data_IF_995487803915
#
_entry.id   IF_995487803915
#
_cell.length_a   1.000
_cell.length_b   1.000
_cell.length_c   1.000
_cell.angle_alpha   90.00
_cell.angle_beta   90.00
_cell.angle_gamma   90.00
#
_symmetry.space_group_name_H-M   'P 1'
#
loop_
_entity.id
_entity.type
_entity.pdbx_description
1 polymer ?
#
# COMPACT_ATOMS: atom_id res chain seq x y z
N UNK A 1 -29.21 5.34 36.75
CA UNK A 1 -29.43 5.92 35.55
C UNK A 1 -27.35 6.19 35.10
N UNK A 2 -27.17 4.97 34.23
CA UNK A 2 -25.96 4.59 33.70
C UNK A 2 -25.82 6.18 33.00
N UNK A 3 -24.68 6.96 33.58
CA UNK A 3 -24.55 8.21 32.93
C UNK A 3 -24.00 7.96 31.17
N UNK A 4 -23.87 8.51 29.82
CA UNK A 4 -23.35 8.18 28.23
C UNK A 4 -21.77 8.07 29.02
N UNK A 5 -21.08 7.34 28.95
CA UNK A 5 -19.69 7.27 28.53
C UNK A 5 -19.23 7.62 27.27
N UNK A 6 -18.83 8.76 26.80
CA UNK A 6 -18.30 9.30 25.47
C UNK A 6 -17.37 8.47 25.28
N UNK A 7 -16.91 8.03 24.70
CA UNK A 7 -15.96 7.35 23.42
C UNK A 7 -15.84 7.69 22.30
N UNK A 8 -14.02 8.26 22.81
CA UNK A 8 -13.65 8.89 20.83
C UNK A 8 -12.85 7.05 20.52
N UNK A 9 -13.05 7.11 19.50
CA UNK A 9 -12.20 5.65 18.73
C UNK A 9 -11.01 6.82 18.34
N UNK A 10 -10.18 5.38 17.89
CA UNK A 10 -8.81 6.23 16.76
C UNK A 10 -9.16 7.05 15.26
N UNK A 11 -8.80 8.04 15.52
CA UNK A 11 -8.65 9.10 14.68
C UNK A 11 -7.42 9.44 14.18
N UNK A 12 -7.02 9.36 12.45
CA UNK A 12 -6.18 10.26 12.23
C UNK A 12 -6.25 11.87 12.41
N UNK A 13 -5.36 12.45 13.17
CA UNK A 13 -5.24 13.89 13.59
C UNK A 13 -4.69 14.49 12.29
N UNK A 14 -3.38 14.40 12.00
CA UNK A 14 -2.69 14.93 10.84
C UNK A 14 -1.47 13.73 10.46
N UNK A 15 -1.68 13.75 9.12
CA UNK A 15 -0.77 13.26 8.01
C UNK A 15 0.06 13.98 6.95
N UNK A 16 1.59 14.19 6.81
CA UNK A 16 2.31 14.98 6.47
C UNK A 16 3.59 14.40 6.01
N UNK A 17 3.84 14.96 5.01
CA UNK A 17 4.95 14.83 4.21
C UNK A 17 6.09 15.94 3.95
N UNK A 18 7.52 15.94 4.68
CA UNK A 18 8.02 16.68 4.09
C UNK A 18 9.64 16.19 4.08
N UNK A 19 10.66 17.48 2.82
CA UNK A 19 11.96 17.11 3.08
C UNK A 19 12.72 18.40 3.65
N UNK A 20 14.05 18.12 4.62
CA UNK A 20 14.38 19.51 4.89
C UNK A 20 15.36 20.20 4.51
N UNK A 21 15.87 19.19 3.24
CA UNK A 21 16.96 19.95 2.52
C UNK A 21 15.93 21.33 1.46
N UNK A 22 14.85 21.38 1.75
CA UNK A 22 13.84 22.28 0.45
C UNK A 22 14.01 23.52 1.66
N UNK A 23 13.91 24.75 1.56
CA UNK A 23 14.13 25.90 1.93
C UNK A 23 15.03 25.73 3.23
N UNK A 24 16.23 25.78 2.52
CA UNK A 24 17.88 25.78 3.65
C UNK A 24 18.00 26.93 4.15
N UNK A 25 17.36 28.12 4.04
CA UNK A 25 17.28 29.36 4.56
C UNK A 25 15.93 29.65 5.48
N UNK A 26 17.05 30.95 6.63
CA UNK A 26 15.35 31.30 7.46
C UNK A 26 14.27 32.04 7.06
N UNK A 27 12.86 31.44 7.45
CA UNK A 27 11.66 32.41 6.68
C UNK A 27 11.46 31.43 5.24
N UNK A 28 12.15 30.51 4.97
CA UNK A 28 11.41 29.33 3.85
C UNK A 28 11.45 27.83 4.20
N UNK A 29 10.96 27.85 5.75
CA UNK A 29 10.15 26.75 6.55
C UNK A 29 9.44 26.17 5.91
N UNK A 30 8.08 27.24 5.18
CA UNK A 30 6.96 26.37 3.90
C UNK A 30 7.01 25.54 3.33
N UNK A 31 8.41 25.69 2.90
CA UNK A 31 9.04 25.35 1.25
C UNK A 31 9.35 23.68 1.62
N UNK A 32 9.72 23.53 2.79
CA UNK A 32 9.84 21.88 3.42
C UNK A 32 8.60 20.99 3.74
N UNK A 33 7.52 21.58 3.22
CA UNK A 33 6.32 20.81 3.55
C UNK A 33 5.83 20.79 2.09
N UNK A 34 5.92 19.25 1.64
CA UNK A 34 5.55 18.84 0.55
C UNK A 34 3.77 18.52 0.19
N UNK A 35 3.76 17.76 1.57
CA UNK A 35 2.00 17.72 1.63
C UNK A 35 1.93 17.70 3.11
N UNK A 36 0.33 17.92 3.16
CA UNK A 36 -0.18 18.03 4.85
C UNK A 36 -2.16 18.05 4.71
N UNK A 37 -2.27 17.09 5.55
CA UNK A 37 -3.44 16.64 5.36
C UNK A 37 -3.87 17.29 7.40
N UNK A 38 -4.94 17.66 7.77
CA UNK A 38 -6.01 18.11 6.68
C UNK A 38 -5.49 19.82 6.43
N UNK A 39 -5.74 19.48 5.27
CA UNK A 39 -5.32 20.68 4.18
C UNK A 39 -5.76 22.33 4.83
N UNK A 40 -6.88 22.63 5.77
CA UNK A 40 -7.35 23.90 6.17
C UNK A 40 -6.22 24.24 7.53
N UNK A 41 -5.78 23.26 7.59
CA UNK A 41 -4.25 23.70 8.71
C UNK A 41 -3.93 24.65 8.27
N UNK A 42 -3.56 26.02 9.53
CA UNK A 42 -3.10 27.16 8.75
C UNK A 42 -1.45 26.90 8.87
N UNK A 43 -0.97 27.73 8.15
CA UNK A 43 0.41 27.71 7.46
C UNK A 43 1.61 27.44 8.62
N UNK A 44 1.79 28.65 10.39
CA UNK A 44 1.84 28.49 11.37
C UNK A 44 2.45 27.28 11.78
N UNK A 45 1.12 26.73 11.94
CA UNK A 45 0.69 25.28 12.32
C UNK A 45 1.56 24.27 11.52
N UNK A 46 1.37 24.39 10.82
CA UNK A 46 2.00 23.25 9.38
C UNK A 46 3.31 23.12 10.00
N UNK A 47 3.90 24.80 10.01
CA UNK A 47 5.22 24.79 9.93
C UNK A 47 6.27 24.12 11.66
N UNK A 48 5.38 24.44 12.42
CA UNK A 48 5.37 23.95 13.31
C UNK A 48 5.58 22.59 13.78
N UNK A 49 4.66 21.94 13.66
CA UNK A 49 4.19 20.32 13.04
C UNK A 49 5.47 19.91 12.90
N UNK A 50 5.94 20.41 11.18
CA UNK A 50 7.34 19.99 10.66
C UNK A 50 8.33 20.15 11.43
N UNK A 51 8.96 21.69 12.07
CA UNK A 51 10.09 22.16 12.93
C UNK A 51 10.05 20.98 13.97
N UNK A 52 9.01 20.77 14.77
CA UNK A 52 8.93 19.55 15.90
C UNK A 52 9.41 18.32 15.53
N UNK A 53 9.07 17.73 14.25
CA UNK A 53 9.63 16.54 13.66
C UNK A 53 10.82 16.13 13.68
N UNK A 54 11.69 17.54 12.51
CA UNK A 54 12.50 17.44 12.13
C UNK A 54 13.64 17.81 13.23
N UNK A 55 13.52 18.58 14.56
CA UNK A 55 14.06 18.54 15.57
C UNK A 55 14.45 17.17 16.21
N UNK A 56 13.07 16.46 16.62
CA UNK A 56 12.69 14.71 17.52
C UNK A 56 13.70 14.02 16.39
N UNK A 57 13.54 14.13 14.88
CA UNK A 57 14.75 13.17 14.29
C UNK A 57 16.06 13.47 14.52
N UNK A 58 16.49 14.58 14.24
CA UNK A 58 17.84 14.86 14.51
C UNK A 58 18.45 14.43 16.11
N UNK A 59 17.30 15.20 16.87
CA UNK A 59 17.88 14.81 18.12
C UNK A 59 17.95 13.10 18.45
N UNK A 60 17.08 12.38 17.82
CA UNK A 60 17.08 10.89 17.92
C UNK A 60 18.43 10.41 17.32
N UNK A 61 18.63 10.85 16.27
CA UNK A 61 19.97 10.22 15.75
C UNK A 61 21.25 10.80 15.99
N UNK A 62 20.94 11.07 17.13
CA UNK A 62 22.49 11.61 18.23
C UNK A 62 22.55 10.72 18.90
N UNK A 63 21.99 9.84 19.17
CA UNK A 63 22.19 8.44 19.67
C UNK A 63 22.00 7.06 19.53
N UNK A 64 21.22 7.32 18.30
CA UNK A 64 21.45 5.84 17.30
C UNK A 64 22.54 6.25 16.39
N UNK A 65 22.68 5.05 16.14
CA UNK A 65 23.68 5.17 14.59
C UNK A 65 22.97 4.94 13.52
N UNK A 66 22.00 3.97 13.05
CA UNK A 66 21.18 3.81 11.70
C UNK A 66 19.94 3.65 11.92
N UNK A 67 19.24 3.67 13.39
CA UNK A 67 17.63 3.64 13.32
C UNK A 67 16.87 4.96 14.25
N UNK A 68 16.38 5.27 13.08
CA UNK A 68 15.40 6.79 13.21
C UNK A 68 14.68 6.45 13.79
N UNK A 69 14.36 7.69 14.69
CA UNK A 69 12.63 7.33 15.63
C UNK A 69 11.61 7.14 14.51
N UNK A 70 11.59 6.14 15.03
CA UNK A 70 9.92 5.06 14.48
C UNK A 70 8.42 5.90 15.17
N UNK A 71 8.17 6.17 16.36
CA UNK A 71 7.08 6.47 16.64
C UNK A 71 7.81 7.29 18.45
N UNK A 72 7.04 8.07 18.41
CA UNK A 72 6.55 9.25 19.95
C UNK A 72 5.39 9.03 20.67
N UNK A 73 4.92 9.04 21.85
CA UNK A 73 3.73 8.24 22.37
C UNK A 73 3.63 10.14 23.08
N UNK A 74 2.64 10.22 23.24
CA UNK A 74 2.35 11.52 23.96
C UNK A 74 0.72 10.96 24.81
N UNK A 75 0.37 12.04 25.91
CA UNK A 75 -0.87 11.29 27.04
C UNK A 75 -2.18 11.36 25.56
N UNK A 76 -1.61 12.37 24.63
CA UNK A 76 -3.11 12.65 23.09
C UNK A 76 -2.63 11.79 21.65
N UNK A 77 -1.76 12.36 22.05
CA UNK A 77 -1.36 11.45 20.11
C UNK A 77 -0.15 10.75 20.27
N UNK A 78 -0.41 9.55 19.47
CA UNK A 78 1.13 8.56 18.64
C UNK A 78 1.77 9.34 17.29
N UNK A 79 2.78 9.44 17.45
CA UNK A 79 3.33 10.16 16.21
C UNK A 79 4.26 8.70 15.42
N UNK A 80 4.10 8.87 13.88
CA UNK A 80 4.79 7.58 13.47
C UNK A 80 5.53 8.45 12.50
N UNK A 81 6.69 7.84 12.36
CA UNK A 81 8.34 8.74 11.59
C UNK A 81 8.34 7.28 10.54
N UNK A 82 8.33 7.79 9.42
CA UNK A 82 9.15 7.10 8.35
C UNK A 82 9.71 7.71 7.42
N UNK A 83 10.76 7.21 7.05
CA UNK A 83 11.81 7.60 5.56
C UNK A 83 11.90 6.82 4.50
N UNK A 84 11.18 6.77 3.67
CA UNK A 84 11.20 5.80 2.87
C UNK A 84 11.77 6.15 1.95
N UNK A 85 12.44 7.45 1.37
CA UNK A 85 13.51 8.03 0.82
C UNK A 85 14.37 8.81 1.13
N UNK A 86 15.89 8.19 0.95
CA UNK A 86 16.83 9.99 1.80
C UNK A 86 16.21 11.17 1.61
N UNK A 87 16.28 11.79 3.05
CA UNK A 87 15.91 13.33 2.66
C UNK A 87 14.07 13.56 2.94
N UNK A 88 13.10 12.33 2.59
CA UNK A 88 11.87 12.65 2.50
C UNK A 88 11.00 11.89 3.38
N UNK A 89 10.74 12.75 4.66
CA UNK A 89 9.90 11.95 5.74
C UNK A 89 8.54 12.22 5.78
N UNK A 90 7.92 10.96 6.07
CA UNK A 90 6.27 10.82 6.23
C UNK A 90 5.82 10.82 7.74
N UNK A 91 5.10 11.66 8.06
CA UNK A 91 4.51 11.55 9.75
C UNK A 91 3.36 11.45 9.55
N UNK A 92 2.83 10.23 10.23
CA UNK A 92 1.61 10.24 10.35
C UNK A 92 0.90 10.48 12.23
N UNK A 93 0.31 11.15 12.57
CA UNK A 93 -0.39 11.23 13.77
C UNK A 93 -1.87 11.23 14.16
N UNK A 94 -1.53 10.18 15.10
CA UNK A 94 -2.96 9.53 15.78
C UNK A 94 -3.47 9.97 16.92
N UNK A 95 -4.68 10.56 16.77
CA UNK A 95 -5.10 10.95 18.39
C UNK A 95 -5.61 9.22 19.01
N UNK A 96 -4.85 9.34 20.60
CA UNK A 96 -5.37 7.96 21.44
C UNK A 96 -6.38 8.52 21.62
N UNK A 97 -7.08 6.95 21.48
CA UNK A 97 -8.68 6.41 22.10
C UNK A 97 -8.75 7.07 23.75
N UNK A 98 -9.72 7.84 23.71
CA UNK A 98 -10.08 8.18 24.95
C UNK A 98 -11.59 7.82 25.63
N UNK A 99 -12.10 7.59 27.14
CA UNK A 99 -13.33 7.37 27.42
C UNK A 99 -13.33 8.57 28.50
N UNK A 100 -14.47 9.61 28.42
CA UNK A 100 -14.88 10.37 29.38
C UNK A 100 -15.41 9.37 30.52
N UNK A 101 -15.06 9.97 31.60
CA UNK A 101 -15.27 9.47 32.93
C UNK A 101 -15.70 10.42 34.02
N UNK A 102 -17.14 10.02 34.73
CA UNK A 102 -17.33 10.93 35.83
C UNK A 102 -16.80 10.59 37.04
N UNK A 103 -16.03 11.54 37.99
CA UNK A 103 -15.63 11.36 39.35
C UNK A 103 -16.17 12.88 40.18
N UNK A 104 -16.21 12.02 41.28
CA UNK A 104 -17.09 12.99 42.24
C UNK A 104 -16.13 14.27 42.24
N UNK A 105 -14.55 14.79 41.55
CA UNK A 105 -14.05 16.07 41.35
C UNK A 105 -14.43 16.86 40.02
N UNK A 106 -15.15 16.16 39.49
CA UNK A 106 -15.53 16.26 37.81
C UNK A 106 -14.97 15.27 36.77
N UNK A 107 -15.66 15.81 35.71
CA UNK A 107 -15.59 14.84 34.46
C UNK A 107 -13.50 14.98 34.25
N UNK A 108 -13.16 13.60 33.54
CA UNK A 108 -11.77 13.57 32.79
C UNK A 108 -11.70 12.54 31.74
N UNK A 109 -10.64 12.51 31.17
CA UNK A 109 -10.39 11.94 30.20
C UNK A 109 -9.81 11.03 30.29
N UNK A 110 -10.23 9.27 30.12
CA UNK A 110 -8.93 8.38 30.41
C UNK A 110 -8.84 8.07 29.08
N UNK A 111 -7.36 8.26 28.53
CA UNK A 111 -6.75 7.73 27.15
C UNK A 111 -5.76 6.31 27.51
N UNK A 112 -6.15 5.82 26.59
CA UNK A 112 -5.73 4.17 26.50
C UNK A 112 -4.60 4.15 25.06
N UNK A 113 -3.26 4.59 25.35
CA UNK A 113 -2.49 4.48 24.78
C UNK A 113 -1.82 3.29 24.01
N UNK A 114 -2.21 1.52 25.11
CA UNK A 114 -1.47 0.58 24.82
C UNK A 114 -2.45 0.20 24.13
N UNK A 115 -3.54 0.91 23.22
CA UNK A 115 -4.38 0.46 22.27
C UNK A 115 -3.88 0.94 20.72
N UNK A 116 -2.97 1.29 20.63
CA UNK A 116 -2.06 1.89 19.92
C UNK A 116 -1.19 0.90 19.68
N UNK A 117 -0.94 -0.07 18.73
CA UNK A 117 0.12 -0.86 18.13
C UNK A 117 1.11 -0.27 17.05
N UNK A 118 2.33 0.19 17.68
CA UNK A 118 3.14 0.40 16.73
C UNK A 118 3.46 0.20 15.49
N UNK A 119 3.83 -0.99 15.55
CA UNK A 119 4.14 -1.81 13.95
C UNK A 119 3.18 -2.19 13.33
N UNK A 120 1.53 -1.89 14.06
CA UNK A 120 0.72 -2.06 12.73
C UNK A 120 0.53 -0.77 11.64
N UNK A 121 0.52 0.00 12.83
CA UNK A 121 0.28 2.02 12.00
C UNK A 121 1.45 2.17 11.19
N UNK A 122 2.92 2.02 12.08
CA UNK A 122 3.80 1.78 10.90
C UNK A 122 3.78 0.83 9.60
N UNK A 123 3.35 -0.11 9.86
CA UNK A 123 2.73 -0.62 8.07
C UNK A 123 1.75 -0.01 7.33
N UNK A 124 0.82 0.54 7.85
CA UNK A 124 -0.07 1.38 7.48
C UNK A 124 0.54 2.49 6.78
N UNK A 125 1.39 3.43 7.47
CA UNK A 125 2.55 4.29 7.24
C UNK A 125 3.17 3.97 5.66
N UNK A 126 3.81 3.09 5.60
CA UNK A 126 4.94 2.33 5.15
C UNK A 126 3.96 1.73 3.67
N UNK A 127 2.60 1.54 4.14
CA UNK A 127 1.99 1.12 2.67
C UNK A 127 1.51 1.90 2.12
N UNK A 128 1.28 3.49 2.58
CA UNK A 128 0.69 4.08 2.25
C UNK A 128 1.72 4.80 1.44
N UNK A 129 2.79 4.66 1.26
CA UNK A 129 3.72 5.07 0.76
C UNK A 129 4.18 3.92 -0.63
N UNK A 130 3.87 2.80 -0.65
CA UNK A 130 4.57 1.65 -1.05
C UNK A 130 2.96 2.06 -2.35
N UNK A 131 1.72 2.35 -2.11
CA UNK A 131 1.05 2.35 -3.01
C UNK A 131 0.80 3.96 -4.14
N UNK A 132 1.76 4.38 -2.96
CA UNK A 132 1.89 6.13 -3.93
C UNK A 132 3.00 5.43 -5.31
N UNK A 133 4.00 4.95 -4.41
CA UNK A 133 5.27 4.37 -5.56
C UNK A 133 4.54 3.40 -6.83
N UNK A 134 3.81 2.48 -6.10
CA UNK A 134 3.06 1.62 -7.17
C UNK A 134 2.67 2.28 -8.60
N UNK A 135 1.84 3.92 -8.50
CA UNK A 135 1.05 4.39 -9.39
C UNK A 135 2.23 5.57 -10.28
N UNK A 136 2.96 6.20 -9.48
CA UNK A 136 3.56 7.72 -9.67
C UNK A 136 5.48 7.63 -9.36
N UNK A 137 5.63 6.24 -8.88
CA UNK A 137 7.15 6.45 -8.46
C UNK A 137 7.71 6.79 -7.45
N UNK A 138 8.90 6.70 -7.38
CA UNK A 138 9.66 7.72 -6.07
C UNK A 138 9.02 8.72 -6.24
N UNK A 139 9.50 9.74 -4.82
CA UNK A 139 9.70 11.26 -4.66
C UNK A 139 10.72 11.57 -6.07
N UNK A 140 11.99 11.04 -5.15
CA UNK A 140 13.02 11.37 -6.09
C UNK A 140 12.92 11.03 -7.76
N UNK A 141 12.08 10.30 -8.10
CA UNK A 141 12.34 10.04 -9.93
C UNK A 141 11.18 11.14 -10.24
N UNK A 142 10.08 12.06 -9.70
CA UNK A 142 9.20 12.73 -9.78
C UNK A 142 10.25 13.89 -9.66
N UNK A 143 11.10 14.34 -9.24
CA UNK A 143 12.08 15.74 -9.08
C UNK A 143 12.91 15.53 -10.13
N UNK A 144 12.72 15.86 -11.37
CA UNK A 144 13.51 15.38 -12.92
C UNK A 144 15.01 16.48 -12.41
N UNK A 145 16.10 16.35 -12.61
CA UNK A 145 17.14 17.30 -12.58
C UNK A 145 17.10 18.09 -14.07
N UNK A 146 17.16 19.31 -13.63
CA UNK A 146 17.53 20.42 -14.69
C UNK A 146 16.43 21.49 -14.32
N UNK A 147 15.13 21.38 -13.82
CA UNK A 147 14.28 22.58 -13.98
C UNK A 147 13.65 22.60 -12.23
N UNK A 148 14.82 23.19 -10.95
CA UNK A 148 14.52 22.99 -9.64
C UNK A 148 12.89 23.39 -9.49
N UNK A 149 12.28 24.44 -9.63
CA UNK A 149 11.26 25.19 -8.93
C UNK A 149 9.79 24.74 -9.54
N UNK A 150 9.83 23.84 -10.76
CA UNK A 150 8.82 23.39 -11.30
C UNK A 150 8.49 21.98 -11.00
N UNK A 151 9.85 21.59 -10.95
CA UNK A 151 10.18 19.80 -10.43
C UNK A 151 9.65 19.63 -9.02
N UNK A 152 9.54 20.22 -8.10
CA UNK A 152 8.91 20.05 -6.74
C UNK A 152 7.43 21.17 -6.26
N UNK A 153 7.24 21.42 -7.26
CA UNK A 153 5.80 22.22 -7.53
C UNK A 153 4.94 21.04 -8.12
N UNK A 154 5.91 20.43 -9.16
CA UNK A 154 4.68 18.99 -10.05
C UNK A 154 4.54 17.84 -8.60
N UNK A 155 5.97 17.76 -7.89
CA UNK A 155 5.44 16.78 -6.90
C UNK A 155 4.43 17.14 -5.66
N UNK A 156 4.54 18.32 -5.12
CA UNK A 156 3.50 18.83 -4.46
C UNK A 156 2.01 18.44 -4.95
N UNK A 157 1.68 18.56 -6.35
CA UNK A 157 0.97 18.43 -6.92
C UNK A 157 0.38 17.55 -7.04
N UNK A 158 1.04 16.42 -7.38
CA UNK A 158 0.84 14.69 -7.41
C UNK A 158 0.62 14.20 -5.64
N UNK A 159 1.11 14.28 -4.82
CA UNK A 159 1.09 14.29 -3.79
C UNK A 159 -0.22 14.61 -3.31
N UNK A 160 -0.79 15.75 -3.22
CA UNK A 160 -2.21 16.01 -3.51
C UNK A 160 -2.87 15.63 -3.82
N UNK A 161 -3.02 15.39 -5.73
CA UNK A 161 -4.14 14.27 -6.02
C UNK A 161 -4.25 12.97 -5.31
N UNK A 162 -3.05 12.22 -4.76
CA UNK A 162 -3.10 11.21 -4.56
C UNK A 162 -3.63 10.83 -3.06
N UNK A 163 -2.52 11.85 -2.30
CA UNK A 163 -3.10 11.31 -0.71
C UNK A 163 -4.36 12.46 -0.32
N UNK A 164 -4.76 13.28 -1.07
CA UNK A 164 -5.54 13.87 -0.85
C UNK A 164 -7.37 12.89 -0.86
N UNK A 165 -7.16 11.36 -1.74
CA UNK A 165 -8.34 10.90 -2.24
C UNK A 165 -7.76 9.85 -0.86
N UNK A 166 -6.20 9.37 -1.22
CA UNK A 166 -5.72 8.13 -0.40
C UNK A 166 -6.14 8.23 0.87
N UNK A 167 -5.52 9.19 2.16
CA UNK A 167 -6.49 9.45 3.65
C UNK A 167 -7.42 9.07 3.64
N UNK A 168 -8.19 9.73 2.79
CA UNK A 168 -9.98 9.23 3.14
C UNK A 168 -10.47 7.23 3.90
N UNK A 169 -9.12 6.85 2.50
CA UNK A 169 -9.50 5.46 2.78
C UNK A 169 -8.73 4.72 3.42
N UNK A 170 -8.04 5.18 4.32
CA UNK A 170 -6.72 4.34 4.91
C UNK A 170 -7.42 3.90 6.49
N UNK A 171 -7.25 2.42 6.41
CA UNK A 171 -7.74 1.07 6.90
C UNK A 171 -7.18 1.34 8.50
N UNK A 172 -7.79 2.80 8.68
CA UNK A 172 -6.95 2.44 10.30
C UNK A 172 -7.32 2.00 11.72
N UNK A 173 -9.11 1.82 11.20
CA UNK A 173 -9.91 0.87 12.16
C UNK A 173 -9.88 -0.71 11.96
N UNK A 174 -9.69 -1.20 10.80
CA UNK A 174 -10.12 -2.84 10.38
C UNK A 174 -8.33 -2.90 10.26
N UNK A 175 -7.37 -2.50 10.35
CA UNK A 175 -5.96 -3.03 10.30
C UNK A 175 -6.00 -4.23 11.30
N UNK A 176 -5.49 -5.34 10.61
CA UNK A 176 -5.02 -6.55 11.46
C UNK A 176 -3.33 -6.79 11.53
N UNK A 177 -3.03 -8.13 12.23
CA UNK A 177 -1.97 -8.06 11.81
C UNK A 177 -1.22 -8.53 10.83
N UNK A 178 -2.60 -9.46 9.84
CA UNK A 178 -1.44 -10.10 8.52
C UNK A 178 -1.66 -9.05 7.68
N UNK A 179 -2.15 -7.78 7.75
CA UNK A 179 -2.40 -6.94 7.00
C UNK A 179 -1.09 -6.12 7.16
N UNK A 180 -0.84 -6.09 8.33
CA UNK A 180 0.77 -5.24 9.22
C UNK A 180 1.64 -5.85 8.47
N UNK A 181 1.70 -7.41 8.59
CA UNK A 181 3.23 -8.25 8.18
C UNK A 181 2.92 -8.03 6.57
N UNK A 182 1.90 -7.79 5.63
CA UNK A 182 2.20 -7.07 4.23
C UNK A 182 1.55 -8.90 3.65
N UNK A 183 0.80 -9.55 4.53
CA UNK A 183 1.41 -11.26 4.18
C UNK A 183 0.21 -11.51 3.22
N UNK A 184 0.80 -12.20 2.09
CA UNK A 184 -0.13 -12.74 0.80
C UNK A 184 -0.51 -13.95 1.05
N UNK A 185 -1.92 -14.61 1.11
CA UNK A 185 -2.21 -15.64 1.17
C UNK A 185 -1.96 -16.56 -0.57
N UNK A 186 -1.15 -17.61 -0.35
CA UNK A 186 -1.15 -18.79 -1.61
C UNK A 186 -2.17 -19.37 -1.48
N UNK A 187 -3.21 -19.96 -2.81
CA UNK A 187 -3.91 -21.37 -2.18
C UNK A 187 -2.93 -22.56 -2.63
N UNK A 188 -3.28 -23.30 -1.79
CA UNK A 188 -2.70 -24.81 -1.96
C UNK A 188 -2.99 -25.50 -2.68
N UNK A 189 -2.49 -25.44 -4.06
CA UNK A 189 -3.25 -26.35 -4.77
C UNK A 189 -2.50 -28.02 -4.85
N UNK A 190 -2.77 -28.79 -5.62
CA UNK A 190 -1.93 -30.20 -6.14
C UNK A 190 -1.51 -29.87 -6.89
N UNK A 191 -0.34 -31.07 -7.34
CA UNK A 191 0.68 -30.68 -8.35
C UNK A 191 -0.07 -30.28 -9.47
N UNK A 192 -0.79 -31.31 -10.01
CA UNK A 192 -1.15 -31.28 -11.66
C UNK A 192 -1.79 -30.25 -11.77
N UNK A 193 -2.64 -29.07 -11.10
CA UNK A 193 -3.65 -28.10 -10.92
C UNK A 193 -2.31 -26.67 -10.84
N UNK A 194 -1.39 -27.02 -10.35
CA UNK A 194 -0.17 -25.87 -10.38
C UNK A 194 0.63 -26.15 -11.45
N UNK A 195 1.07 -27.22 -12.10
CA UNK A 195 1.52 -27.43 -13.07
C UNK A 195 1.11 -26.68 -14.32
N UNK A 196 -0.80 -27.20 -14.55
CA UNK A 196 -1.73 -26.40 -15.35
C UNK A 196 -1.42 -24.53 -15.19
N UNK A 197 -1.66 -24.28 -14.13
CA UNK A 197 -1.89 -22.99 -14.36
C UNK A 197 -0.17 -22.82 -14.41
N UNK A 198 0.58 -22.75 -13.99
CA UNK A 198 2.27 -22.66 -14.37
C UNK A 198 2.38 -22.98 -16.04
N UNK A 199 2.00 -23.93 -17.05
CA UNK A 199 1.84 -24.17 -18.07
C UNK A 199 1.59 -22.71 -18.86
N UNK A 200 -0.06 -22.67 -18.67
CA UNK A 200 -1.15 -21.32 -19.03
C UNK A 200 -0.08 -20.32 -19.33
N UNK A 201 0.39 -19.31 -17.91
CA UNK A 201 1.36 -18.70 -17.47
C UNK A 201 2.69 -18.39 -19.06
N UNK A 202 3.40 -19.88 -18.56
CA UNK A 202 4.81 -19.68 -19.50
C UNK A 202 4.00 -19.88 -21.02
N UNK A 203 2.90 -20.26 -21.31
CA UNK A 203 2.15 -20.12 -22.74
C UNK A 203 1.90 -18.53 -23.47
N UNK A 204 1.04 -18.18 -21.97
CA UNK A 204 0.50 -16.22 -22.60
C UNK A 204 2.50 -15.52 -22.57
N UNK A 205 3.48 -15.84 -22.13
CA UNK A 205 4.48 -15.35 -21.89
C UNK A 205 5.33 -15.52 -23.17
N UNK A 206 5.43 -16.49 -23.66
CA UNK A 206 5.80 -17.28 -25.33
C UNK A 206 5.24 -16.59 -26.04
N UNK A 207 3.58 -16.21 -25.70
CA UNK A 207 3.15 -16.28 -27.58
C UNK A 207 3.00 -14.87 -27.65
N UNK A 208 2.58 -13.81 -26.30
CA UNK A 208 2.74 -12.51 -26.48
C UNK A 208 3.71 -11.53 -25.70
N UNK A 209 4.29 -11.47 -26.47
CA UNK A 209 5.72 -10.84 -26.09
C UNK A 209 5.80 -9.42 -25.58
N UNK A 210 4.56 -8.64 -25.67
CA UNK A 210 4.50 -7.54 -24.74
C UNK A 210 4.37 -7.94 -23.53
N UNK A 211 3.84 -9.24 -23.01
CA UNK A 211 3.23 -9.37 -21.57
C UNK A 211 4.49 -10.16 -20.93
N UNK A 212 5.75 -9.61 -19.85
CA UNK A 212 6.49 -9.87 -18.92
C UNK A 212 5.94 -10.51 -17.54
N UNK A 213 4.98 -10.12 -16.54
CA UNK A 213 4.51 -10.88 -16.11
C UNK A 213 3.37 -11.06 -15.69
N UNK A 214 2.99 -12.16 -15.00
CA UNK A 214 1.90 -11.92 -14.26
C UNK A 214 1.51 -12.91 -13.09
N UNK A 215 0.65 -12.35 -13.00
CA UNK A 215 -0.18 -12.69 -11.50
C UNK A 215 -1.89 -13.27 -11.64
N UNK A 216 -2.28 -14.30 -11.40
CA UNK A 216 -2.75 -15.27 -11.24
C UNK A 216 -3.51 -15.60 -10.27
N UNK A 217 -4.84 -14.73 -9.99
CA UNK A 217 -6.18 -14.86 -8.85
C UNK A 217 -6.96 -16.15 -8.63
N UNK A 218 -6.74 -16.78 -7.95
CA UNK A 218 -8.63 -17.52 -7.67
C UNK A 218 -9.12 -17.05 -6.33
N UNK A 219 -10.34 -16.29 -6.39
CA UNK A 219 -11.35 -16.13 -5.24
C UNK A 219 -10.42 -15.36 -3.75
N UNK A 220 -9.85 -14.30 -4.85
CA UNK A 220 -8.95 -13.52 -3.99
C UNK A 220 -7.51 -13.79 -3.59
N UNK A 221 -7.30 -15.20 -3.80
CA UNK A 221 -5.90 -16.39 -3.27
C UNK A 221 -5.18 -15.92 -4.36
N UNK A 222 -3.53 -16.36 -3.66
CA UNK A 222 -2.61 -15.85 -4.98
C UNK A 222 -2.73 -17.40 -5.67
N UNK A 223 -2.13 -17.49 -6.96
CA UNK A 223 -1.68 -19.36 -7.32
C UNK A 223 -0.44 -18.95 -8.03
N UNK A 224 -0.40 -17.80 -9.09
CA UNK A 224 1.14 -18.00 -9.23
C UNK A 224 1.40 -16.18 -9.21
N UNK A 225 2.46 -15.59 -8.87
CA UNK A 225 2.96 -14.10 -9.07
C UNK A 225 4.44 -14.23 -9.82
N UNK A 226 4.33 -13.74 -10.87
CA UNK A 226 5.64 -13.29 -11.49
C UNK A 226 6.48 -11.64 -10.69
N UNK A 227 5.99 -11.21 -10.06
CA UNK A 227 6.77 -9.96 -9.32
C UNK A 227 7.09 -9.72 -7.54
N UNK A 228 7.66 -9.32 -7.63
CA UNK A 228 8.19 -9.38 -6.20
C UNK A 228 7.33 -9.72 -4.57
N UNK A 229 7.10 -10.18 -3.71
CA UNK A 229 5.97 -10.23 -2.40
C UNK A 229 5.72 -8.67 -2.15
N UNK A 230 6.79 -7.71 -1.89
CA UNK A 230 6.44 -6.58 -1.51
C UNK A 230 4.98 -5.73 -2.09
N UNK A 231 5.63 -5.55 -3.53
CA UNK A 231 4.93 -4.91 -4.84
C UNK A 231 3.19 -5.90 -5.13
N UNK A 232 3.38 -7.16 -4.89
CA UNK A 232 2.41 -8.25 -4.81
C UNK A 232 1.24 -8.13 -3.84
N UNK A 233 2.03 -7.93 -2.73
CA UNK A 233 0.85 -7.04 -1.59
C UNK A 233 0.13 -5.96 -1.88
N UNK A 234 1.00 -5.09 -2.35
CA UNK A 234 0.35 -3.80 -2.60
C UNK A 234 -0.73 -3.81 -3.92
N UNK A 235 -0.05 -4.59 -4.91
CA UNK A 235 -1.10 -4.95 -5.62
C UNK A 235 -2.45 -5.16 -5.47
N UNK A 236 -2.34 -6.31 -4.36
CA UNK A 236 -3.86 -7.41 -4.01
C UNK A 236 -4.27 -6.19 -2.90
N UNK A 237 -4.10 -5.26 -2.24
CA UNK A 237 -4.59 -4.44 -1.79
C UNK A 237 -4.87 -3.60 -2.48
N UNK A 238 -4.61 -3.07 -3.23
CA UNK A 238 -5.31 -2.10 -4.39
C UNK A 238 -6.51 -2.37 -4.99
N UNK A 239 -6.22 -4.18 -5.38
CA UNK A 239 -7.20 -4.51 -6.20
C UNK A 239 -8.69 -4.52 -5.52
N UNK A 240 -8.47 -5.15 -4.06
CA UNK A 240 -9.75 -4.79 -3.14
C UNK A 240 -10.21 -3.84 -2.76
N UNK A 241 -9.36 -2.61 -2.40
CA UNK A 241 -9.18 -1.17 -2.24
C UNK A 241 -10.67 -0.47 -2.98
N UNK A 242 -11.17 0.14 -2.11
CA UNK A 242 -11.54 1.52 -3.01
C UNK A 242 -11.36 1.76 -4.29
N UNK A 243 -10.60 2.48 -4.32
CA UNK A 243 -9.44 3.12 -5.70
C UNK A 243 -9.61 2.08 -6.58
N UNK A 244 -10.10 0.52 -6.74
CA UNK A 244 -9.96 0.06 -8.01
C UNK A 244 -11.57 0.03 -8.37
N UNK A 245 -12.27 0.67 -7.18
CA UNK A 245 -13.78 0.32 -7.64
C UNK A 245 -14.04 1.41 -8.03
N UNK A 246 -13.46 2.46 -7.86
CA UNK A 246 -14.06 3.63 -8.43
C UNK A 246 -13.71 4.26 -10.19
N UNK A 247 -12.81 3.27 -10.62
CA UNK A 247 -12.69 3.04 -12.06
C UNK A 247 -14.18 3.26 -12.65
N UNK A 248 -14.40 3.78 -13.76
CA UNK A 248 -15.50 3.91 -14.73
C UNK A 248 -15.81 2.40 -15.02
N UNK A 249 -16.81 1.37 -14.83
CA UNK A 249 -17.32 -0.17 -15.45
C UNK A 249 -17.45 0.34 -17.34
N UNK A 250 -16.37 -0.03 -17.60
CA UNK A 250 -16.39 0.03 -18.89
C UNK A 250 -15.25 0.34 -19.77
N UNK A 251 -14.11 0.91 -18.96
CA UNK A 251 -12.33 1.05 -19.41
C UNK A 251 -11.80 -0.19 -18.70
N UNK A 252 -11.61 -0.95 -19.60
CA UNK A 252 -10.52 -1.80 -18.87
C UNK A 252 -9.32 -1.54 -19.54
N UNK A 253 -9.07 -0.02 -19.07
CA UNK A 253 -7.93 0.79 -19.71
C UNK A 253 -6.24 0.10 -18.83
N UNK A 254 -5.46 -0.05 -19.43
CA UNK A 254 -4.24 -0.66 -18.40
C UNK A 254 -3.76 1.08 -18.07
N UNK A 255 -3.33 0.82 -16.51
CA UNK A 255 -3.03 1.21 -15.56
C UNK A 255 -1.17 1.60 -15.69
N UNK A 256 -0.85 2.66 -15.72
CA UNK A 256 1.27 2.55 -15.52
C UNK A 256 1.18 2.32 -14.32
N UNK A 257 2.32 1.26 -14.13
CA UNK A 257 2.31 1.20 -12.62
C UNK A 257 4.17 1.25 -12.73
N UNK A 258 4.70 1.18 -11.46
CA UNK A 258 6.30 1.00 -11.15
C UNK A 258 6.26 -0.28 -10.25
N UNK A 259 6.94 -1.30 -10.62
CA UNK A 259 7.25 -2.40 -10.15
C UNK A 259 8.90 -2.73 -10.19
N UNK A 260 9.66 -2.92 -8.80
CA UNK A 260 10.58 -3.22 -8.37
C UNK A 260 11.14 -4.65 -8.74
N UNK A 261 12.39 -4.69 -9.80
CA UNK A 261 12.82 -5.25 -10.53
C UNK A 261 13.61 -6.38 -9.90
N UNK A 262 13.80 -7.55 -9.31
CA UNK A 262 14.02 -8.62 -8.28
C UNK A 262 15.86 -8.41 -8.66
N UNK A 263 16.19 -8.17 -9.59
CA UNK A 263 17.71 -8.43 -10.29
C UNK A 263 18.52 -6.97 -10.40
N UNK A 264 17.92 -5.80 -10.43
CA UNK A 264 18.35 -4.47 -10.29
C UNK A 264 18.21 -3.77 -9.05
N UNK A 265 16.79 -4.44 -8.51
CA UNK A 265 16.51 -3.46 -7.35
C UNK A 265 15.89 -2.14 -7.88
N UNK A 266 16.18 -1.92 -9.59
CA UNK A 266 15.36 -0.48 -10.16
C UNK A 266 13.83 -0.43 -10.91
N UNK A 267 12.92 0.26 -10.31
CA UNK A 267 12.14 0.12 -10.61
C UNK A 267 12.00 0.51 -12.12
N UNK A 268 11.05 -0.43 -12.58
CA UNK A 268 10.36 -0.55 -14.11
C UNK A 268 9.41 -0.47 -14.12
N UNK A 269 8.80 0.75 -15.40
CA UNK A 269 7.34 0.80 -15.75
C UNK A 269 6.77 -0.51 -16.70
N UNK A 270 5.47 -0.43 -16.30
CA UNK A 270 4.36 -1.57 -16.54
C UNK A 270 3.10 -0.98 -17.38
N UNK A 271 2.59 -1.17 -18.15
CA UNK A 271 1.31 -1.19 -18.65
C UNK A 271 0.10 -2.39 -17.54
N UNK A 272 0.03 -2.34 -16.20
CA UNK A 272 -0.99 -3.23 -15.95
C UNK A 272 -2.41 -3.27 -15.95
N UNK A 273 -2.31 -4.24 -16.68
CA UNK A 273 -3.89 -4.00 -17.04
C UNK A 273 -4.73 -5.70 -16.04
N UNK A 274 -6.69 -5.40 -16.00
CA UNK A 274 -6.51 -6.57 -15.09
C UNK A 274 -7.61 -7.59 -15.90
N UNK A 275 -7.98 -8.49 -16.01
CA UNK A 275 -8.79 -9.09 -16.82
C UNK A 275 -9.38 -10.22 -16.40
N UNK A 276 -10.77 -9.68 -15.80
CA UNK A 276 -12.51 -10.36 -15.27
C UNK A 276 -13.23 -10.85 -15.62
N UNK A 277 -12.59 -11.56 -16.47
CA UNK A 277 -13.13 -12.60 -17.73
C UNK A 277 -14.13 -13.84 -17.15
N UNK A 278 -13.80 -14.25 -16.24
CA UNK A 278 -14.17 -15.52 -15.90
C UNK A 278 -14.59 -15.33 -14.34
N UNK A 279 -15.90 -15.83 -13.51
CA UNK A 279 -15.88 -15.56 -12.37
C UNK A 279 -15.06 -16.33 -11.63
N UNK A 280 -14.52 -15.61 -10.40
CA UNK A 280 -13.73 -16.26 -9.60
C UNK A 280 -12.04 -15.82 -9.60
N UNK A 281 -12.17 -15.85 -11.17
CA UNK A 281 -10.54 -15.92 -11.69
C UNK A 281 -9.69 -14.21 -12.15
N UNK A 282 -9.01 -14.04 -11.63
CA UNK A 282 -8.35 -12.84 -11.79
C UNK A 282 -7.01 -12.78 -12.42
N UNK A 283 -6.94 -12.52 -13.80
CA UNK A 283 -5.52 -12.35 -14.46
C UNK A 283 -5.05 -11.21 -14.39
N UNK A 284 -3.92 -10.51 -13.69
CA UNK A 284 -3.57 -9.53 -13.93
C UNK A 284 -1.92 -9.65 -15.12
N UNK A 285 -1.92 -8.50 -15.85
CA UNK A 285 -1.14 -8.64 -17.06
C UNK A 285 -0.31 -7.36 -16.60
N UNK A 286 1.58 -7.73 -16.79
CA UNK A 286 2.38 -6.07 -17.13
C UNK A 286 2.92 -6.99 -17.93
N UNK A 287 2.54 -5.50 -18.75
CA UNK A 287 2.91 -5.01 -20.33
C UNK A 287 4.17 -4.15 -20.71
N UNK A 288 4.69 -4.11 -21.22
CA UNK A 288 5.87 -3.36 -21.65
C UNK A 288 5.26 -2.77 -23.07
N UNK A 289 5.72 -1.51 -23.23
CA UNK A 289 5.30 -0.57 -24.05
C UNK A 289 3.96 -1.48 -25.40
N UNK A 290 2.92 -0.81 -25.53
CA UNK A 290 1.89 -1.83 -26.36
C UNK A 290 1.33 -0.44 -26.88
N UNK A 291 2.27 -0.49 -28.88
CA UNK A 291 1.33 0.59 -29.76
C UNK A 291 -0.35 0.44 -29.79
N UNK A 292 -0.55 -0.94 -29.60
CA UNK A 292 -2.48 -1.07 -29.87
C UNK A 292 -3.01 -1.88 -29.00
N UNK A 293 -3.28 -1.18 -27.62
CA UNK A 293 -3.88 -2.33 -26.31
C UNK A 293 -5.09 -2.93 -26.65
N UNK A 294 -6.14 -1.82 -27.42
CA UNK A 294 -7.20 -2.41 -28.03
C UNK A 294 -6.93 -4.19 -28.52
N UNK A 295 -6.34 -3.65 -29.61
CA UNK A 295 -6.17 -4.80 -30.33
C UNK A 295 -5.30 -6.51 -30.00
N UNK A 296 -4.05 -6.02 -28.91
CA UNK A 296 -4.08 -6.88 -27.84
C UNK A 296 -4.91 -7.72 -27.39
N UNK A 297 -5.71 -6.06 -26.92
CA UNK A 297 -6.48 -7.35 -25.66
C UNK A 297 -7.88 -8.44 -26.38
N UNK A 298 -8.26 -7.69 -27.60
CA UNK A 298 -9.23 -8.44 -28.28
C UNK A 298 -8.78 -10.33 -28.23
N UNK A 299 -7.06 -10.26 -28.72
CA UNK A 299 -6.85 -11.51 -29.17
C UNK A 299 -6.33 -12.14 -27.96
N UNK A 300 -6.00 -11.42 -26.49
CA UNK A 300 -5.53 -12.27 -25.76
C UNK A 300 -7.09 -12.99 -25.23
N UNK A 301 -7.93 -11.97 -25.27
CA UNK A 301 -9.48 -12.75 -25.29
C UNK A 301 -9.75 -13.64 -25.88
N UNK A 302 -9.40 -14.07 -27.05
CA UNK A 302 -9.51 -14.84 -27.94
C UNK A 302 -8.81 -16.22 -27.71
N UNK A 303 -7.68 -16.25 -27.29
CA UNK A 303 -6.68 -17.23 -26.99
C UNK A 303 -6.95 -17.55 -25.36
N UNK A 304 -7.10 -16.65 -24.40
CA UNK A 304 -6.88 -16.64 -22.87
C UNK A 304 -8.41 -17.48 -22.76
N UNK A 305 -9.49 -16.80 -22.76
CA UNK A 305 -10.68 -16.86 -22.30
C UNK A 305 -11.09 -18.83 -22.18
N UNK A 306 -11.06 -19.21 -23.40
CA UNK A 306 -11.47 -20.80 -23.50
C UNK A 306 -10.49 -21.58 -22.92
N UNK A 307 -9.15 -21.07 -21.92
CA UNK A 307 -8.19 -22.00 -21.61
C UNK A 307 -8.46 -21.55 -19.58
N UNK A 308 -8.90 -19.73 -19.48
CA UNK A 308 -9.15 -19.80 -18.10
C UNK A 308 -10.63 -20.22 -17.58
N UNK A 309 -11.47 -20.40 -18.53
CA UNK A 309 -12.45 -20.60 -18.16
C UNK A 309 -12.47 -22.49 -17.93
N UNK A 310 -11.52 -23.42 -18.65
CA UNK A 310 -11.14 -24.71 -18.71
C UNK A 310 -9.98 -24.71 -17.20
N UNK A 311 -9.76 -24.11 -16.51
CA UNK A 311 -8.64 -24.03 -15.50
C UNK A 311 -9.77 -23.41 -14.28
N UNK A 312 -10.61 -22.41 -14.50
CA UNK A 312 -11.65 -21.96 -13.68
C UNK A 312 -12.74 -23.36 -12.61
N UNK A 313 -12.90 -23.98 -13.67
CA UNK A 313 -13.76 -25.75 -13.42
C UNK A 313 -12.64 -26.57 -12.92
N UNK A 314 -11.52 -26.75 -13.28
CA UNK A 314 -10.35 -27.49 -12.28
C UNK A 314 -9.97 -26.89 -11.34
N UNK A 315 -10.34 -25.64 -10.76
CA UNK A 315 -10.19 -25.31 -9.50
C UNK A 315 -11.19 -25.38 -8.70
N UNK A 316 -12.62 -24.98 -9.00
CA UNK A 316 -13.87 -25.51 -8.14
C UNK A 316 -13.74 -26.64 -7.82
N UNK A 317 -13.53 -27.32 -8.59
CA UNK A 317 -13.75 -28.92 -7.95
C UNK A 317 -12.14 -29.12 -7.09
N UNK A 318 -11.25 -28.57 -6.61
CA UNK A 318 -10.33 -28.59 -5.74
C UNK A 318 -11.47 -28.59 -4.22
N UNK A 319 -11.30 -29.91 -3.15
CA UNK A 319 -11.86 -30.21 -2.34
C UNK A 319 -11.83 -28.97 -1.59
N UNK A 320 -12.71 -27.83 -1.44
CA UNK A 320 -12.57 -26.46 -0.07
C UNK A 320 -11.58 -27.40 0.98
N UNK A 321 -10.60 -26.99 1.34
CA UNK A 321 -9.74 -27.14 1.99
C UNK A 321 -10.37 -26.91 3.35
N UNK A 322 -11.30 -28.01 3.89
CA UNK A 322 -11.88 -27.97 5.08
C UNK A 322 -10.83 -28.20 6.54
N UNK A 323 -10.71 -27.20 7.25
CA UNK A 323 -9.91 -27.39 8.27
C UNK A 323 -10.35 -28.59 9.66
N UNK A 324 -10.61 -29.41 8.69
CA UNK A 324 -10.85 -30.31 9.44
C UNK A 324 -10.56 -32.03 9.13
N UNK A 325 -9.80 -32.00 7.68
CA UNK A 325 -9.02 -33.29 7.88
C UNK A 325 -7.85 -33.59 9.02
N UNK A 326 -8.33 -34.40 9.62
CA UNK A 326 -7.02 -34.73 10.94
C UNK A 326 -5.64 -34.51 10.09
N UNK A 327 -4.77 -33.83 10.44
CA UNK A 327 -3.63 -33.30 10.00
C UNK A 327 -2.49 -34.51 11.03
N UNK A 328 -2.03 -35.29 9.95
CA UNK A 328 -1.05 -36.54 10.19
C UNK A 328 0.47 -35.68 10.66
N UNK A 329 0.50 -35.59 11.91
CA UNK A 329 1.87 -34.37 13.13
C UNK A 329 3.15 -35.23 12.09
N UNK A 330 3.20 -35.55 11.47
CA UNK A 330 4.69 -36.45 10.46
C UNK A 330 5.11 -35.61 9.28
N UNK A 331 3.64 -35.46 8.87
CA UNK A 331 3.96 -34.98 7.28
C UNK A 331 4.56 -33.53 7.10
N UNK A 332 5.60 -33.48 6.44
CA UNK A 332 6.18 -31.59 6.43
C UNK A 332 5.45 -31.18 5.38
N UNK A 333 5.34 -29.89 6.59
CA UNK A 333 4.75 -28.38 6.31
C UNK A 333 5.65 -28.08 5.25
N UNK A 334 5.70 -27.77 3.80
CA UNK A 334 6.23 -27.12 3.27
C UNK A 334 5.39 -25.08 3.40
N UNK A 335 6.59 -24.81 4.18
CA UNK A 335 5.90 -23.27 4.02
C UNK A 335 7.07 -22.61 3.27
N UNK A 336 6.95 -21.62 1.91
CA UNK A 336 7.14 -21.11 1.32
C UNK A 336 7.56 -19.78 1.41
N UNK A 337 8.95 -19.75 2.14
CA UNK A 337 9.67 -18.12 2.63
C UNK A 337 9.53 -17.55 1.18
#
# INVERSE_FOLDING_TARGET
>A
MSIPVIKAGLSLRSFYIFNSSFGPKEGEEEKKILFYHPQETDIDSKIKDVGLSEAIVKFSNTFTNDESVQAMHTQKTCQLYYQPEPGFWMIMVLNVPFERKTRETGDYNEYHGDDIHDTIYQAVLRQSYKMFRLFLGTFESNLKPGEDLDAVANLIGKLEEFYGKYILHLKLKDCDVLDAFGSVQYLPLNQLVFLRVQNFINMIEATFEPIKQCIFLYDDQVIWSGINPTDLYTIIEYLNGPMFQTSSPGQEQSRKVYIQEQATGQDKVYNFMVCRKVQNVTLCLFLEQVENEQALYDELNAVINPQLSSISVSLGQLPEATSTAKEDPTAPKFIYF
#
